data_IF_992515503905
#
_entry.id   IF_992515503905
#
_cell.length_a   1.000
_cell.length_b   1.000
_cell.length_c   1.000
_cell.angle_alpha   90.00
_cell.angle_beta   90.00
_cell.angle_gamma   90.00
#
_symmetry.space_group_name_H-M   'P 1'
#
loop_
_entity.id
_entity.type
_entity.pdbx_description
1 polymer ?
#
# COMPACT_ATOMS: atom_id res chain seq x y z
N UNK A 1 7.30 21.23 18.29
CA UNK A 1 7.61 20.81 16.75
C UNK A 1 7.97 19.30 16.49
N UNK A 2 8.75 18.56 17.13
CA UNK A 2 8.95 17.32 17.12
C UNK A 2 8.00 15.83 16.50
N UNK A 3 7.07 15.95 17.74
CA UNK A 3 6.20 14.75 17.58
C UNK A 3 5.74 14.71 16.45
N UNK A 4 4.82 15.92 16.11
CA UNK A 4 3.84 16.07 14.94
C UNK A 4 4.56 15.53 13.71
N UNK A 5 5.25 16.29 13.63
CA UNK A 5 6.70 15.69 12.21
C UNK A 5 6.94 14.23 12.26
N UNK A 6 7.49 14.09 13.12
CA UNK A 6 7.44 12.24 13.64
C UNK A 6 6.75 11.05 13.45
N UNK A 7 5.01 11.73 13.96
CA UNK A 7 4.14 10.64 13.52
C UNK A 7 3.61 10.89 12.26
N UNK A 8 3.40 12.04 11.52
CA UNK A 8 3.39 12.05 10.14
C UNK A 8 4.57 11.08 9.21
N UNK A 9 5.88 11.20 9.85
CA UNK A 9 6.34 10.40 8.57
C UNK A 9 6.49 9.34 8.96
N UNK A 10 6.00 8.76 10.71
CA UNK A 10 6.18 6.98 11.03
C UNK A 10 4.77 6.81 9.57
N UNK A 11 3.53 7.44 9.66
CA UNK A 11 2.61 6.89 9.10
C UNK A 11 2.89 6.86 7.54
N UNK A 12 3.48 7.96 6.78
CA UNK A 12 4.36 7.86 5.83
C UNK A 12 5.07 6.81 5.22
N UNK A 13 6.00 6.44 6.51
CA UNK A 13 6.87 5.25 6.50
C UNK A 13 6.17 3.39 5.74
N UNK A 14 4.75 4.01 5.86
CA UNK A 14 4.32 2.91 5.90
C UNK A 14 4.16 2.84 4.12
N UNK A 15 3.93 1.93 3.53
CA UNK A 15 3.61 1.26 2.05
C UNK A 15 2.02 1.60 1.82
N UNK A 16 1.91 1.89 0.21
CA UNK A 16 0.18 2.24 -0.12
C UNK A 16 -1.14 1.57 0.49
N UNK A 17 -0.18 0.05 0.59
CA UNK A 17 -1.56 -0.62 0.76
C UNK A 17 -1.37 -1.23 2.75
N UNK A 18 -0.90 -0.63 3.10
CA UNK A 18 -0.86 -1.13 4.97
C UNK A 18 -2.02 0.65 4.84
N UNK A 19 -1.75 1.58 4.39
CA UNK A 19 -2.74 3.35 4.85
C UNK A 19 -3.54 3.06 4.38
N UNK A 20 -3.97 2.12 3.31
CA UNK A 20 -5.36 2.09 2.65
C UNK A 20 -6.55 1.63 3.90
N UNK A 21 -6.38 0.08 4.55
CA UNK A 21 -6.25 -0.47 5.31
C UNK A 21 -7.35 0.60 6.68
N UNK A 22 -6.25 1.50 7.40
CA UNK A 22 -6.48 2.51 8.31
C UNK A 22 -7.09 3.06 7.84
N UNK A 23 -7.03 3.86 6.32
CA UNK A 23 -8.34 4.90 6.22
C UNK A 23 -9.62 4.38 6.25
N UNK A 24 -9.95 3.06 5.70
CA UNK A 24 -10.97 2.46 5.51
C UNK A 24 -11.77 1.77 6.86
N UNK A 25 -11.17 1.81 8.00
CA UNK A 25 -10.92 1.48 9.66
C UNK A 25 -11.66 2.83 9.61
N UNK A 26 -10.56 4.15 9.79
CA UNK A 26 -11.52 5.12 10.04
C UNK A 26 -12.86 5.77 9.36
N UNK A 27 -12.61 5.43 7.91
CA UNK A 27 -14.05 6.23 7.35
C UNK A 27 -15.33 5.33 7.51
N UNK A 28 -14.73 3.66 7.89
CA UNK A 28 -16.42 3.32 8.56
C UNK A 28 -16.49 3.64 9.76
N UNK A 29 -15.80 3.77 11.43
CA UNK A 29 -15.80 3.90 12.29
C UNK A 29 -16.37 6.17 11.90
N UNK A 30 -16.27 6.57 11.51
CA UNK A 30 -16.90 8.02 11.11
C UNK A 30 -18.53 7.56 10.85
N UNK A 31 -18.73 6.57 9.49
CA UNK A 31 -20.19 6.33 9.25
C UNK A 31 -20.21 5.21 10.18
N UNK A 32 -20.38 5.37 11.72
CA UNK A 32 -21.13 5.15 12.31
C UNK A 32 -21.32 3.01 12.50
N UNK A 33 -20.58 2.84 12.04
CA UNK A 33 -20.09 1.20 11.36
C UNK A 33 -19.19 1.04 13.24
N UNK A 34 -19.97 -0.28 13.57
CA UNK A 34 -19.49 -0.94 14.67
C UNK A 34 -17.79 -1.50 14.79
N UNK A 35 -17.42 -0.76 15.33
CA UNK A 35 -15.73 -1.56 15.75
C UNK A 35 -15.39 -2.33 15.38
N UNK A 36 -16.56 -3.49 16.08
CA UNK A 36 -16.04 -5.14 15.22
C UNK A 36 -16.14 -5.41 13.90
N UNK A 37 -17.28 -5.02 13.56
CA UNK A 37 -16.87 -4.69 11.94
C UNK A 37 -16.44 -4.23 11.16
N UNK A 38 -16.19 -2.74 11.25
CA UNK A 38 -15.10 -2.13 11.38
C UNK A 38 -13.80 -2.89 10.70
N UNK A 39 -13.03 -3.26 12.40
CA UNK A 39 -11.82 -3.96 12.40
C UNK A 39 -12.21 -4.84 11.54
N UNK A 40 -12.87 -6.06 11.39
CA UNK A 40 -13.17 -6.95 10.48
C UNK A 40 -12.89 -6.65 9.09
N UNK A 41 -13.66 -5.69 8.74
CA UNK A 41 -13.99 -5.46 7.14
C UNK A 41 -12.26 -4.83 6.92
N UNK A 42 -11.86 -3.83 7.58
CA UNK A 42 -10.42 -3.25 6.95
C UNK A 42 -9.41 -4.28 6.97
N UNK A 43 -9.26 -4.85 8.01
CA UNK A 43 -8.43 -6.34 7.43
C UNK A 43 -8.60 -7.55 6.96
N UNK A 44 -9.77 -7.67 6.64
CA UNK A 44 -9.83 -8.42 5.11
C UNK A 44 -9.87 -7.92 3.93
N UNK A 45 -9.70 -6.46 3.81
CA UNK A 45 -9.29 -5.70 2.46
C UNK A 45 -8.25 -5.08 2.92
N UNK A 46 -7.07 -5.23 3.94
CA UNK A 46 -5.99 -5.07 3.98
C UNK A 46 -4.90 -6.52 3.64
N UNK A 47 -5.73 -7.46 3.83
CA UNK A 47 -5.30 -8.83 3.90
C UNK A 47 -5.38 -9.17 1.53
N UNK A 48 -6.46 -8.75 1.27
CA UNK A 48 -6.45 -9.04 -0.02
C UNK A 48 -5.67 -8.25 -0.66
N UNK A 49 -5.42 -6.29 -0.33
CA UNK A 49 -4.22 -5.51 -0.91
C UNK A 49 -2.93 -6.14 -0.67
N UNK A 50 -2.88 -7.05 0.45
CA UNK A 50 -0.97 -7.57 0.67
C UNK A 50 -0.62 -8.64 -0.39
N UNK A 51 -2.03 -9.42 -0.74
CA UNK A 51 -1.80 -10.03 -2.01
C UNK A 51 -1.69 -9.95 -3.37
N UNK A 52 -2.52 -8.67 -3.80
CA UNK A 52 -2.20 -7.69 -4.64
C UNK A 52 -0.78 -7.03 -5.13
N UNK A 53 -0.63 -6.37 -4.20
CA UNK A 53 0.71 -6.02 -4.61
C UNK A 53 1.89 -6.83 -3.73
N UNK A 54 2.04 -7.87 -3.00
CA UNK A 54 3.20 -8.90 -3.46
C UNK A 54 3.31 -9.19 -4.99
N UNK A 55 2.32 -9.73 -5.60
CA UNK A 55 1.81 -10.42 -6.88
C UNK A 55 2.45 -9.26 -7.64
N UNK A 56 2.20 -8.25 -7.53
CA UNK A 56 2.88 -6.41 -8.40
C UNK A 56 3.57 -6.55 -8.70
N UNK A 57 4.75 -6.53 -7.20
CA UNK A 57 5.83 -6.43 -6.47
C UNK A 57 6.58 -7.19 -7.45
N UNK A 58 6.62 -8.51 -7.26
CA UNK A 58 6.70 -9.52 -8.06
C UNK A 58 7.11 -9.38 -9.37
N UNK A 59 5.64 -9.07 -9.95
CA UNK A 59 5.53 -8.82 -11.54
C UNK A 59 6.60 -7.76 -11.95
N UNK A 60 6.58 -6.83 -11.49
CA UNK A 60 7.70 -5.52 -11.43
C UNK A 60 9.32 -5.69 -11.42
N UNK A 61 9.83 -6.39 -10.19
CA UNK A 61 11.05 -7.25 -10.30
C UNK A 61 11.15 -8.14 -11.45
N UNK A 62 10.36 -8.78 -12.13
CA UNK A 62 10.57 -8.90 -13.38
C UNK A 62 10.77 -8.39 -14.75
N UNK A 63 9.66 -7.66 -14.69
CA UNK A 63 9.80 -6.44 -15.75
C UNK A 63 11.06 -5.30 -16.10
N UNK A 64 11.36 -5.13 -14.73
CA UNK A 64 12.51 -4.08 -14.57
C UNK A 64 13.75 -4.74 -15.20
N UNK A 65 14.45 -5.56 -15.27
CA UNK A 65 15.82 -6.41 -15.77
C UNK A 65 14.92 -6.31 -17.62
N UNK A 66 14.16 -6.69 -17.90
CA UNK A 66 13.41 -6.87 -19.07
C UNK A 66 13.74 -5.32 -19.79
N UNK A 67 12.99 -4.59 -19.03
CA UNK A 67 13.10 -3.15 -19.69
C UNK A 67 13.96 -2.94 -19.86
N UNK A 68 15.04 -2.36 -18.99
CA UNK A 68 16.51 -2.03 -18.91
C UNK A 68 17.30 -2.75 -20.49
N UNK A 69 17.23 -4.41 -20.09
CA UNK A 69 17.68 -5.04 -21.42
C UNK A 69 17.78 -4.15 -23.44
N UNK A 70 15.72 -4.54 -22.82
CA UNK A 70 15.12 -3.81 -23.97
C UNK A 70 15.88 -2.30 -24.28
N UNK A 71 15.80 -1.35 -23.34
CA UNK A 71 16.81 -0.35 -23.75
C UNK A 71 17.95 -0.11 -24.32
N UNK A 72 18.71 -1.19 -23.55
CA UNK A 72 20.08 -1.32 -24.09
C UNK A 72 20.39 -2.00 -25.62
N UNK A 73 19.30 -2.60 -26.15
CA UNK A 73 19.40 -2.96 -27.51
C UNK A 73 18.64 -2.56 -28.30
N UNK A 74 18.06 -1.43 -27.95
CA UNK A 74 17.25 -0.57 -28.82
C UNK A 74 17.88 0.98 -28.74
N UNK A 75 18.25 1.15 -27.84
CA UNK A 75 19.14 2.82 -27.75
C UNK A 75 17.75 3.38 -27.55
N UNK A 76 17.01 3.38 -27.06
CA UNK A 76 15.99 4.30 -26.44
C UNK A 76 16.00 4.71 -25.08
N UNK A 77 16.95 5.73 -24.64
CA UNK A 77 16.79 6.48 -23.52
C UNK A 77 15.62 7.51 -23.16
#
# INVERSE_FOLDING_TARGET
MSILNNAIKYILSFETFVLLPIIIFILATIFGVKIKIAIKSSLQLGIGFVGIFMTFDYFVGIIEPVVSALILRTGLE
#
